data_IF_102311154409
#
_entry.id   IF_102311154409
#
_cell.length_a   1.000
_cell.length_b   1.000
_cell.length_c   1.000
_cell.angle_alpha   90.00
_cell.angle_beta   90.00
_cell.angle_gamma   90.00
#
_symmetry.space_group_name_H-M   'P 1'
#
loop_
_entity.id
_entity.type
_entity.pdbx_description
1 polymer ?
#
# COMPACT_ATOMS: atom_id res chain seq x y z
N UNK A 1 -12.99 26.95 -23.46
CA UNK A 1 -12.24 25.66 -23.30
C UNK A 1 -11.57 25.72 -22.13
N UNK A 2 -11.68 25.48 -20.87
CA UNK A 2 -10.84 25.14 -19.82
C UNK A 2 -9.30 25.32 -19.99
N UNK A 3 -8.99 26.22 -19.35
CA UNK A 3 -7.34 25.79 -19.24
C UNK A 3 -6.96 25.28 -18.42
N UNK A 4 -6.16 23.80 -19.07
CA UNK A 4 -5.19 22.87 -18.45
C UNK A 4 -4.66 23.11 -16.96
N UNK A 5 -4.53 22.84 -15.98
CA UNK A 5 -3.98 22.70 -14.72
C UNK A 5 -2.57 22.11 -14.71
N UNK A 6 -1.86 22.68 -14.31
CA UNK A 6 -0.49 22.10 -14.12
C UNK A 6 -0.23 21.45 -12.77
N UNK A 7 -0.09 20.05 -12.42
CA UNK A 7 0.40 20.21 -10.57
C UNK A 7 1.82 19.15 -11.04
N UNK A 8 2.67 19.45 -9.93
CA UNK A 8 3.97 18.73 -9.97
C UNK A 8 3.35 17.64 -8.49
N UNK A 9 3.75 16.12 -9.16
CA UNK A 9 3.67 15.23 -8.13
C UNK A 9 5.05 14.87 -7.87
N UNK A 10 5.62 14.91 -6.41
CA UNK A 10 6.85 14.56 -5.93
C UNK A 10 6.69 12.81 -5.70
N UNK A 11 7.21 12.23 -6.39
CA UNK A 11 7.19 10.96 -5.42
C UNK A 11 8.68 9.94 -5.76
N UNK A 12 9.38 9.70 -4.76
CA UNK A 12 10.56 8.58 -5.12
C UNK A 12 10.01 7.55 -5.40
N UNK A 13 8.98 6.80 -5.32
CA UNK A 13 8.57 5.56 -6.03
C UNK A 13 7.77 5.94 -7.13
N UNK A 14 8.47 6.05 -8.51
CA UNK A 14 8.28 5.58 -9.82
C UNK A 14 8.57 4.80 -10.63
N UNK A 15 7.45 4.33 -11.60
CA UNK A 15 7.75 3.02 -12.26
C UNK A 15 9.86 3.59 -12.79
N UNK A 16 10.67 2.74 -13.41
CA UNK A 16 10.29 1.15 -12.65
C UNK A 16 10.14 0.63 -11.73
N UNK A 17 10.20 1.69 -10.87
CA UNK A 17 9.80 0.70 -9.14
C UNK A 17 8.61 0.16 -9.25
N UNK A 18 8.61 -0.95 -8.55
CA UNK A 18 7.31 -2.00 -8.28
C UNK A 18 6.77 -1.98 -6.92
N UNK A 19 5.44 -2.54 -6.79
CA UNK A 19 4.74 -2.44 -5.87
C UNK A 19 3.61 -1.11 -5.27
N UNK A 20 2.96 -1.48 -4.65
CA UNK A 20 1.27 -0.73 -4.10
C UNK A 20 1.48 0.59 -4.06
N UNK A 21 2.88 0.82 -3.63
CA UNK A 21 2.85 2.61 -3.18
C UNK A 21 3.37 3.49 -4.99
N UNK A 22 3.54 2.39 -6.03
CA UNK A 22 3.73 2.94 -7.15
C UNK A 22 3.04 3.23 -7.58
N UNK A 23 1.71 2.03 -7.68
CA UNK A 23 0.57 2.08 -8.51
C UNK A 23 -0.47 3.40 -8.28
N UNK A 24 -0.67 3.68 -7.04
CA UNK A 24 -1.47 4.54 -6.92
C UNK A 24 -1.21 6.04 -7.45
N UNK A 25 0.02 6.72 -7.70
CA UNK A 25 0.09 8.56 -8.40
C UNK A 25 0.51 7.46 -9.61
N UNK A 26 0.69 6.18 -10.49
CA UNK A 26 0.35 6.14 -11.05
C UNK A 26 -0.51 6.29 -12.22
N UNK A 27 -1.75 6.01 -11.67
CA UNK A 27 -3.46 5.95 -11.59
C UNK A 27 -3.67 7.13 -11.54
N UNK A 28 -3.38 7.86 -10.25
CA UNK A 28 -4.35 9.19 -10.39
C UNK A 28 -3.39 10.02 -11.45
N UNK A 29 -2.07 9.74 -11.95
CA UNK A 29 -1.76 10.33 -12.99
C UNK A 29 -2.10 10.02 -14.12
N UNK A 30 -2.29 8.89 -14.58
CA UNK A 30 -3.23 8.70 -16.04
C UNK A 30 -4.51 8.93 -16.13
N UNK A 31 -5.45 9.32 -14.84
CA UNK A 31 -6.93 9.94 -15.12
C UNK A 31 -6.85 11.18 -14.83
N UNK A 32 -5.79 11.85 -14.18
CA UNK A 32 -5.93 13.55 -14.02
C UNK A 32 -6.27 14.34 -15.35
N UNK A 33 -5.75 13.98 -16.30
CA UNK A 33 -5.85 14.13 -17.56
C UNK A 33 -7.15 14.40 -17.88
N UNK A 34 -8.05 13.51 -17.67
CA UNK A 34 -9.83 13.11 -17.84
C UNK A 34 -10.31 14.50 -17.22
N UNK A 35 -9.30 15.01 -15.94
CA UNK A 35 -9.81 16.31 -15.14
C UNK A 35 -9.28 17.37 -15.61
N UNK A 36 -8.99 17.54 -16.79
CA UNK A 36 -8.14 18.93 -17.53
C UNK A 36 -7.18 19.46 -16.67
N UNK A 37 -6.51 18.57 -15.55
CA UNK A 37 -5.01 18.89 -14.93
C UNK A 37 -3.78 17.63 -15.71
N UNK A 38 -2.57 18.61 -16.11
CA UNK A 38 -1.62 17.50 -16.33
C UNK A 38 -0.42 17.46 -15.31
N UNK A 39 -0.45 16.38 -15.03
CA UNK A 39 0.49 15.61 -14.24
C UNK A 39 1.94 15.89 -14.87
N UNK A 40 2.69 16.37 -13.80
CA UNK A 40 3.94 16.37 -14.11
C UNK A 40 4.79 16.10 -12.91
N UNK A 41 5.92 15.11 -13.18
CA UNK A 41 6.56 13.88 -12.39
C UNK A 41 7.48 14.77 -11.94
N UNK A 42 7.86 14.42 -10.35
CA UNK A 42 9.48 14.67 -10.18
C UNK A 42 9.73 13.21 -9.00
N UNK A 43 11.03 12.50 -10.10
CA UNK A 43 11.10 11.24 -9.20
C UNK A 43 12.92 11.53 -8.95
N UNK A 44 13.05 10.43 -8.21
CA UNK A 44 14.84 9.89 -8.50
C UNK A 44 15.23 9.18 -9.66
N UNK A 45 16.39 9.37 -9.88
CA UNK A 45 17.08 8.40 -11.25
C UNK A 45 16.80 6.73 -10.42
N UNK A 46 16.54 5.87 -11.31
CA UNK A 46 16.53 4.74 -10.86
C UNK A 46 17.78 3.78 -10.72
N UNK A 47 19.22 4.72 -11.47
CA UNK A 47 20.44 4.26 -11.31
C UNK A 47 20.83 4.88 -9.81
N UNK A 48 20.88 5.57 -9.45
CA UNK A 48 20.73 6.31 -8.38
C UNK A 48 19.57 5.79 -6.62
N UNK A 49 18.61 5.18 -7.06
CA UNK A 49 17.65 4.73 -6.32
C UNK A 49 17.71 3.40 -5.48
N UNK A 50 17.57 3.41 -4.67
CA UNK A 50 17.29 2.04 -3.72
C UNK A 50 15.76 1.40 -4.27
N UNK A 51 15.58 1.08 -4.74
CA UNK A 51 14.43 0.12 -5.11
C UNK A 51 14.17 -1.13 -4.43
N UNK A 52 13.20 -1.27 -3.85
CA UNK A 52 13.15 -3.02 -3.28
C UNK A 52 12.80 -3.93 -4.32
N UNK A 53 12.04 -3.26 -5.27
CA UNK A 53 11.17 -4.07 -6.35
C UNK A 53 11.53 -3.28 -7.55
N UNK A 54 11.42 -4.26 -8.33
CA UNK A 54 11.32 -3.34 -10.29
C UNK A 54 10.49 -3.86 -10.83
N UNK A 55 9.37 -3.46 -11.11
CA UNK A 55 8.44 -3.70 -12.32
C UNK A 55 8.90 -3.05 -13.60
N UNK A 56 9.36 -3.63 -14.98
CA UNK A 56 9.59 -2.72 -15.97
C UNK A 56 7.79 -2.77 -17.01
N UNK A 57 7.43 -3.65 -16.31
CA UNK A 57 6.09 -3.41 -17.14
C UNK A 57 5.17 -2.11 -16.84
N UNK A 58 5.70 -1.86 -15.67
CA UNK A 58 4.97 -0.47 -15.73
C UNK A 58 5.36 0.45 -16.48
N UNK A 59 6.38 0.43 -16.83
CA UNK A 59 7.04 1.23 -18.02
C UNK A 59 6.34 1.78 -18.92
N UNK A 60 5.61 0.90 -19.40
CA UNK A 60 4.66 1.61 -21.04
C UNK A 60 3.19 2.74 -20.35
N UNK A 61 2.80 2.19 -19.19
CA UNK A 61 1.55 3.40 -18.73
C UNK A 61 2.51 4.01 -18.50
N UNK A 62 3.56 4.55 -18.52
CA UNK A 62 4.25 6.10 -18.33
C UNK A 62 4.50 6.87 -19.16
N UNK A 63 4.57 6.62 -20.56
CA UNK A 63 5.27 7.00 -21.64
C UNK A 63 5.02 8.44 -21.91
N UNK A 64 3.68 8.45 -21.60
CA UNK A 64 3.16 9.94 -21.94
C UNK A 64 3.08 11.09 -20.86
N UNK A 65 3.59 10.88 -19.74
CA UNK A 65 3.53 11.27 -18.49
C UNK A 65 5.34 12.24 -18.16
N UNK A 66 5.11 13.41 -18.47
CA UNK A 66 6.42 14.38 -18.14
C UNK A 66 6.98 13.92 -17.10
N UNK A 67 7.88 13.15 -17.00
CA UNK A 67 8.80 12.99 -15.71
C UNK A 67 10.30 13.50 -15.81
N UNK A 68 10.50 14.29 -14.60
CA UNK A 68 11.83 14.79 -14.35
C UNK A 68 12.18 13.91 -13.01
N UNK A 69 13.55 13.12 -13.59
CA UNK A 69 14.36 12.78 -12.87
C UNK A 69 15.57 13.26 -12.55
N UNK A 70 15.94 12.88 -10.94
CA UNK A 70 17.00 13.71 -10.09
C UNK A 70 18.08 12.53 -9.49
N UNK A 71 19.30 13.00 -9.25
CA UNK A 71 20.02 12.17 -8.44
C UNK A 71 20.03 12.08 -7.15
N UNK A 72 20.33 11.26 -6.77
CA UNK A 72 20.20 10.73 -4.84
C UNK A 72 21.29 10.43 -4.45
N UNK A 73 21.75 10.94 -2.53
CA UNK A 73 22.97 10.62 -2.54
C UNK A 73 22.19 9.34 -1.37
N UNK A 74 22.48 8.25 -1.46
CA UNK A 74 21.85 7.04 -0.74
C UNK A 74 23.33 5.76 -0.28
N UNK A 75 23.78 6.77 0.65
CA UNK A 75 24.96 5.78 1.15
C UNK A 75 24.71 4.39 2.11
N UNK A 76 23.52 4.18 1.97
CA UNK A 76 22.84 2.89 2.54
C UNK A 76 23.06 1.74 1.35
N UNK A 77 23.18 2.50 -0.24
CA UNK A 77 22.97 1.44 -1.26
C UNK A 77 24.32 1.03 -1.44
N UNK A 78 25.52 1.48 -0.56
CA UNK A 78 26.60 0.28 -0.73
C UNK A 78 26.31 -0.65 0.16
N UNK A 79 25.41 -0.71 1.22
CA UNK A 79 24.98 -1.95 1.81
C UNK A 79 24.58 -3.36 0.86
N UNK A 80 23.81 -2.94 0.05
CA UNK A 80 23.65 -3.98 -0.95
C UNK A 80 24.63 -4.51 -2.08
N UNK A 81 25.48 -4.42 -2.12
CA UNK A 81 26.38 -4.53 -2.83
C UNK A 81 27.56 -5.41 -2.02
N UNK A 82 27.05 -5.88 -0.87
CA UNK A 82 27.25 -6.15 0.20
C UNK A 82 26.54 -8.21 0.52
N UNK A 83 25.60 -7.87 0.31
CA UNK A 83 24.76 -9.08 0.58
C UNK A 83 24.56 -9.95 -0.75
N UNK A 84 24.45 -10.72 -0.93
CA UNK A 84 24.13 -11.85 -2.15
C UNK A 84 22.89 -11.87 -2.60
N UNK A 85 21.84 -10.89 -2.29
CA UNK A 85 20.80 -11.24 -2.80
C UNK A 85 20.23 -10.00 -3.45
N UNK A 86 21.21 -8.82 -3.01
CA UNK A 86 20.73 -7.36 -3.86
C UNK A 86 19.95 -6.60 -3.31
N UNK A 87 18.83 -7.19 -2.44
CA UNK A 87 17.55 -7.02 -2.27
C UNK A 87 16.98 -5.72 -0.94
N UNK A 88 17.00 -4.60 -0.92
CA UNK A 88 17.18 -3.25 0.04
C UNK A 88 15.41 -3.20 0.80
N UNK A 89 15.78 -3.90 1.93
CA UNK A 89 14.06 -4.15 1.95
C UNK A 89 13.29 -2.51 2.41
N UNK A 90 11.77 -2.68 1.83
CA UNK A 90 11.32 -1.38 2.15
C UNK A 90 11.30 -0.67 3.19
N UNK A 91 11.04 -1.78 4.49
CA UNK A 91 10.31 -1.44 5.54
C UNK A 91 10.71 -1.64 6.67
N UNK A 92 11.64 -3.00 6.37
CA UNK A 92 11.84 -3.35 7.76
C UNK A 92 13.59 -4.22 7.41
N UNK A 93 14.69 -4.12 8.55
CA UNK A 93 15.85 -4.84 8.27
C UNK A 93 15.21 -5.86 9.36
N UNK A 94 15.92 -7.49 8.17
CA UNK A 94 15.72 -8.60 8.74
C UNK A 94 16.41 -8.35 10.23
N UNK A 95 16.05 -8.83 11.52
CA UNK A 95 16.75 -9.44 12.64
C UNK A 95 17.74 -10.25 12.75
N UNK A 96 17.94 -10.59 11.70
CA UNK A 96 18.63 -12.46 11.81
C UNK A 96 19.85 -12.44 11.98
N UNK A 97 20.70 -11.17 11.82
CA UNK A 97 22.21 -11.04 12.37
C UNK A 97 22.87 -9.97 13.18
N UNK A 98 23.85 -9.28 14.05
CA UNK A 98 23.92 -8.72 14.63
C UNK A 98 24.63 -7.39 13.87
N UNK A 99 24.82 -7.88 12.84
CA UNK A 99 24.88 -6.80 11.75
C UNK A 99 23.48 -6.25 11.19
N UNK A 100 22.44 -6.75 10.82
CA UNK A 100 21.70 -6.38 10.59
C UNK A 100 20.73 -5.34 11.87
N UNK A 101 21.23 -5.31 12.93
CA UNK A 101 20.66 -5.03 14.26
C UNK A 101 21.54 -3.64 13.90
N UNK A 102 22.91 -3.51 14.19
CA UNK A 102 23.60 -2.28 13.93
C UNK A 102 23.04 -1.36 12.61
N UNK A 103 22.65 -2.29 11.63
CA UNK A 103 22.38 -1.18 10.36
C UNK A 103 21.07 -0.62 10.41
N UNK A 104 20.18 -1.43 11.33
CA UNK A 104 19.08 -0.83 11.84
C UNK A 104 19.04 0.77 12.75
N UNK A 105 20.20 0.42 13.44
CA UNK A 105 20.54 1.25 14.49
C UNK A 105 20.89 2.28 13.73
N UNK A 106 21.85 2.70 12.72
CA UNK A 106 22.13 3.86 12.00
C UNK A 106 21.43 4.34 11.06
N UNK A 107 20.69 3.39 10.63
CA UNK A 107 19.35 3.47 9.57
C UNK A 107 18.36 4.83 10.30
N UNK A 108 18.01 4.30 11.76
CA UNK A 108 16.83 4.83 12.52
C UNK A 108 17.34 6.16 13.28
N UNK A 109 18.67 6.28 13.49
CA UNK A 109 19.09 7.11 14.09
C UNK A 109 19.92 8.49 13.78
N UNK A 110 20.30 8.22 12.51
CA UNK A 110 21.15 8.71 11.76
C UNK A 110 20.37 9.33 10.68
N UNK A 111 19.18 8.68 9.43
CA UNK A 111 18.39 9.25 8.28
C UNK A 111 17.23 9.26 8.73
N UNK A 112 17.16 10.71 9.02
CA UNK A 112 15.91 11.04 10.03
C UNK A 112 15.26 12.07 8.32
N UNK A 113 13.90 11.97 8.47
CA UNK A 113 13.37 10.85 8.73
C UNK A 113 13.54 9.49 8.19
N UNK A 114 13.46 8.99 6.82
CA UNK A 114 14.33 7.45 6.46
C UNK A 114 15.37 8.48 5.48
N UNK A 115 15.83 6.60 5.46
CA UNK A 115 16.99 6.27 4.53
C UNK A 115 16.98 7.38 3.00
N UNK A 116 15.82 8.05 2.75
CA UNK A 116 16.22 8.27 1.13
C UNK A 116 16.22 10.02 1.67
N UNK A 117 16.37 10.51 2.35
CA UNK A 117 16.45 11.93 2.55
C UNK A 117 17.81 12.49 1.83
N UNK A 118 18.66 12.00 1.61
CA UNK A 118 19.43 12.02 0.37
C UNK A 118 19.23 12.79 -0.59
N UNK A 119 18.04 12.28 -0.89
CA UNK A 119 16.95 12.97 -2.51
C UNK A 119 16.62 14.22 -2.24
N UNK A 120 16.46 14.66 -1.06
CA UNK A 120 15.66 16.00 -0.63
C UNK A 120 16.86 17.04 -1.60
N UNK A 121 17.90 17.49 -1.31
CA UNK A 121 18.42 18.60 -1.79
C UNK A 121 18.64 18.60 -3.61
N UNK A 122 18.47 17.25 -4.04
CA UNK A 122 18.49 17.31 -5.44
C UNK A 122 17.24 17.84 -5.55
N UNK A 123 16.01 16.84 -5.64
CA UNK A 123 14.46 17.13 -5.76
C UNK A 123 14.21 18.42 -5.52
N UNK A 124 14.42 19.46 -4.03
CA UNK A 124 14.02 20.79 -4.00
C UNK A 124 14.78 21.45 -5.13
N UNK A 125 16.19 21.50 -5.04
CA UNK A 125 16.36 21.92 -6.69
C UNK A 125 15.81 22.12 -7.99
N UNK A 126 15.52 20.76 -7.88
CA UNK A 126 14.71 20.55 -9.54
C UNK A 126 13.27 21.35 -9.51
N UNK A 127 12.63 20.80 -8.59
CA UNK A 127 10.89 21.39 -7.94
C UNK A 127 10.68 22.92 -8.56
N UNK A 128 11.61 23.15 -7.68
CA UNK A 128 11.81 24.98 -7.76
C UNK A 128 11.68 25.53 -9.23
N UNK A 129 12.76 24.81 -9.84
CA UNK A 129 12.94 24.99 -11.84
C UNK A 129 12.05 25.09 -11.83
N UNK A 130 10.67 23.70 -11.90
CA UNK A 130 10.07 23.10 -13.00
C UNK A 130 8.43 24.35 -12.16
N UNK A 131 8.39 24.56 -11.11
CA UNK A 131 7.43 25.49 -10.39
C UNK A 131 7.47 26.61 -11.42
N UNK A 132 8.99 27.53 -11.04
CA UNK A 132 8.97 28.87 -11.64
C UNK A 132 8.46 28.96 -13.21
N UNK A 133 9.48 27.83 -14.03
CA UNK A 133 9.07 27.39 -15.63
C UNK A 133 8.07 27.12 -16.03
N UNK A 134 7.22 26.30 -15.40
CA UNK A 134 6.19 26.10 -15.70
C UNK A 134 4.96 26.72 -15.45
N UNK A 135 4.75 27.32 -13.97
CA UNK A 135 3.82 28.26 -13.48
C UNK A 135 2.66 27.33 -12.80
N UNK A 136 3.46 26.41 -12.06
CA UNK A 136 2.91 25.40 -11.12
C UNK A 136 2.01 25.70 -9.78
N UNK A 137 0.28 25.55 -9.84
CA UNK A 137 0.04 25.93 -8.83
C UNK A 137 -0.22 25.20 -7.90
N UNK A 138 -0.21 23.57 -7.74
CA UNK A 138 -0.31 23.04 -7.08
C UNK A 138 0.24 21.75 -7.07
N UNK A 139 1.05 21.50 -5.78
CA UNK A 139 1.99 20.32 -5.89
C UNK A 139 1.30 19.15 -5.01
N UNK A 140 2.01 17.96 -4.93
CA UNK A 140 1.85 16.85 -4.12
C UNK A 140 2.82 16.46 -3.75
N UNK A 141 3.07 15.55 -2.41
CA UNK A 141 4.47 14.93 -1.67
C UNK A 141 3.47 13.84 -1.44
N UNK A 142 4.36 12.52 -1.77
CA UNK A 142 3.39 11.50 -1.33
C UNK A 142 4.65 10.10 -0.45
N UNK A 143 4.29 9.81 0.84
CA UNK A 143 5.12 9.07 2.02
C UNK A 143 4.41 7.96 1.98
N UNK A 144 5.09 6.68 2.08
CA UNK A 144 6.31 6.72 2.43
C UNK A 144 7.39 6.69 0.65
N UNK A 145 8.41 7.12 1.00
CA UNK A 145 8.95 7.66 2.04
C UNK A 145 8.89 8.98 2.50
N UNK A 146 8.81 9.39 4.20
CA UNK A 146 8.01 11.05 4.20
C UNK A 146 8.95 11.86 4.36
N UNK A 147 10.74 11.66 4.06
CA UNK A 147 11.55 12.56 3.38
C UNK A 147 10.99 13.36 2.71
N UNK A 148 9.84 12.96 1.30
CA UNK A 148 9.18 13.69 0.20
C UNK A 148 8.83 14.52 0.80
N UNK A 149 7.92 14.44 2.14
CA UNK A 149 7.35 15.68 2.52
C UNK A 149 7.93 17.20 3.06
N UNK A 150 9.29 16.66 3.38
CA UNK A 150 10.18 17.60 3.92
C UNK A 150 10.45 18.88 2.34
N UNK A 151 10.68 17.79 1.23
CA UNK A 151 11.05 18.90 -0.29
C UNK A 151 9.11 19.45 -0.45
N UNK A 152 8.70 19.14 -0.07
CA UNK A 152 6.72 20.09 0.15
C UNK A 152 7.04 20.93 1.02
N UNK A 153 7.61 21.29 1.83
CA UNK A 153 7.66 22.14 3.13
C UNK A 153 8.36 23.20 2.55
N UNK A 154 9.96 22.63 2.21
CA UNK A 154 10.88 23.69 1.76
C UNK A 154 10.28 24.26 0.87
N UNK A 155 9.59 23.72 -0.67
CA UNK A 155 9.22 24.37 -1.79
C UNK A 155 8.05 25.27 -1.48
N UNK A 156 6.77 24.51 -0.67
CA UNK A 156 5.92 25.55 0.07
C UNK A 156 6.45 26.66 0.11
N UNK A 157 7.31 26.87 1.68
CA UNK A 157 7.66 28.07 1.97
C UNK A 157 8.53 28.87 1.03
N UNK A 158 9.16 28.07 0.24
CA UNK A 158 9.92 29.61 -0.80
C UNK A 158 9.04 30.29 -2.16
N UNK A 159 7.95 29.37 -2.29
CA UNK A 159 6.98 29.69 -3.24
C UNK A 159 5.66 30.25 -3.20
N UNK A 160 5.32 29.71 -2.02
CA UNK A 160 3.85 30.06 -1.52
C UNK A 160 2.93 29.03 -2.45
N UNK A 161 3.35 27.58 -3.27
CA UNK A 161 2.64 27.01 -4.00
C UNK A 161 1.75 26.59 -3.12
N UNK A 162 0.23 26.07 -3.50
CA UNK A 162 -0.60 25.23 -2.76
C UNK A 162 -0.24 23.76 -2.87
N UNK A 163 0.22 22.94 -1.51
CA UNK A 163 0.79 21.74 -1.58
C UNK A 163 -0.46 20.75 -0.40
N UNK A 164 -0.66 19.62 -1.15
CA UNK A 164 -1.15 18.48 -0.44
C UNK A 164 -0.23 17.39 0.03
N UNK A 165 -0.10 16.98 1.04
CA UNK A 165 1.07 15.78 1.63
C UNK A 165 0.10 14.52 1.97
N UNK A 166 0.19 13.50 0.73
CA UNK A 166 -0.17 12.10 0.83
C UNK A 166 0.70 11.30 1.95
N UNK A 167 -0.05 10.98 2.23
CA UNK A 167 0.33 10.08 4.05
C UNK A 167 -0.21 8.88 3.72
N UNK A 168 0.35 7.63 2.69
CA UNK A 168 0.02 6.71 2.62
C UNK A 168 -0.29 5.90 3.70
N UNK A 169 1.01 5.55 4.14
CA UNK A 169 1.16 5.32 5.54
C UNK A 169 1.87 6.29 6.49
N UNK A 170 1.32 5.44 8.05
CA UNK A 170 1.49 6.20 9.27
C UNK A 170 3.38 7.11 9.05
N UNK A 171 4.06 7.81 9.98
CA UNK A 171 4.74 8.48 9.67
C UNK A 171 5.17 8.04 10.97
N UNK A 172 5.15 7.53 12.17
CA UNK A 172 5.69 7.84 13.60
C UNK A 172 4.69 6.55 14.12
N UNK A 173 3.43 5.78 13.57
CA UNK A 173 2.40 4.80 14.15
C UNK A 173 3.05 3.55 13.45
N UNK A 174 4.04 3.37 12.98
CA UNK A 174 4.53 2.42 12.42
C UNK A 174 5.18 1.18 13.46
N UNK A 175 3.89 0.51 13.68
CA UNK A 175 4.11 -0.85 14.76
C UNK A 175 5.67 -1.73 14.70
N UNK A 176 6.35 -2.05 13.42
CA UNK A 176 7.48 -2.27 13.29
C UNK A 176 8.91 -1.46 14.04
N UNK A 177 8.49 -0.36 14.31
CA UNK A 177 9.24 0.91 14.56
C UNK A 177 9.51 0.59 16.20
N UNK A 178 8.67 0.07 17.17
CA UNK A 178 8.98 -0.03 18.15
C UNK A 178 9.93 -1.07 18.96
N UNK A 179 10.17 -2.12 17.80
CA UNK A 179 11.36 -2.95 17.71
C UNK A 179 12.50 -2.50 18.34
N UNK A 180 12.78 -1.48 17.72
CA UNK A 180 14.21 -0.65 17.47
C UNK A 180 14.17 -0.01 18.72
N UNK A 181 15.73 0.32 18.62
CA UNK A 181 16.31 1.04 19.27
C UNK A 181 16.14 2.43 18.79
N UNK A 182 15.89 3.80 19.05
CA UNK A 182 15.77 5.41 18.69
C UNK A 182 16.46 6.13 19.79
N UNK A 183 17.15 6.79 19.77
CA UNK A 183 17.56 7.62 21.10
C UNK A 183 15.90 9.02 21.04
N UNK A 184 15.60 9.06 22.36
CA UNK A 184 14.40 10.15 22.40
C UNK A 184 14.64 10.98 21.98
N UNK A 185 15.80 12.19 22.06
CA UNK A 185 15.99 13.24 21.30
C UNK A 185 15.79 12.98 19.64
N UNK A 186 15.99 11.87 18.82
CA UNK A 186 15.99 11.61 17.38
C UNK A 186 14.17 11.17 17.30
N UNK A 187 13.73 10.49 18.25
CA UNK A 187 12.02 10.07 18.20
C UNK A 187 11.33 12.04 18.72
N UNK A 188 12.15 12.74 19.72
CA UNK A 188 11.65 14.10 19.66
C UNK A 188 11.58 15.18 18.61
N UNK A 189 12.28 14.88 17.80
CA UNK A 189 13.28 15.45 16.48
C UNK A 189 12.92 14.90 15.24
N UNK A 190 12.30 13.61 14.75
CA UNK A 190 11.39 13.33 14.14
C UNK A 190 10.09 13.81 13.81
N UNK A 191 9.34 13.26 15.37
CA UNK A 191 7.94 13.85 15.86
C UNK A 191 8.01 15.48 15.32
N UNK A 192 8.78 16.28 15.82
CA UNK A 192 8.99 18.26 15.17
C UNK A 192 8.84 17.83 13.85
N UNK A 193 9.70 17.40 13.30
CA UNK A 193 9.49 17.42 11.42
C UNK A 193 7.76 16.74 10.67
N UNK A 194 7.27 15.71 11.39
CA UNK A 194 5.53 15.79 11.38
C UNK A 194 5.03 16.11 11.72
N UNK A 195 5.07 17.00 12.87
CA UNK A 195 4.12 18.26 13.04
C UNK A 195 3.75 19.55 11.93
N UNK A 196 5.61 19.94 12.04
CA UNK A 196 5.67 20.86 11.23
C UNK A 196 5.17 20.60 9.34
N UNK A 197 4.79 19.18 9.14
CA UNK A 197 4.83 18.70 7.47
C UNK A 197 2.71 19.33 7.67
N UNK A 198 2.43 18.47 8.57
CA UNK A 198 1.34 18.22 9.45
C UNK A 198 0.49 19.67 9.38
N UNK A 199 0.96 20.81 10.04
CA UNK A 199 0.46 22.20 10.01
C UNK A 199 1.36 23.04 8.86
N UNK A 200 1.79 22.55 7.87
CA UNK A 200 2.48 23.48 7.03
C UNK A 200 1.56 22.96 5.31
N UNK A 201 1.43 21.66 5.47
CA UNK A 201 0.46 21.61 4.26
C UNK A 201 -1.59 22.39 4.35
N UNK A 202 -1.60 22.95 3.02
CA UNK A 202 -2.73 22.89 2.55
C UNK A 202 -3.63 21.95 2.56
N UNK A 203 -3.63 21.04 2.67
CA UNK A 203 -4.57 19.59 2.61
C UNK A 203 -3.74 18.39 3.06
N UNK A 204 -4.16 17.15 3.67
CA UNK A 204 -3.36 15.97 4.18
C UNK A 204 -4.38 15.02 3.63
N UNK A 205 -3.95 14.25 2.55
CA UNK A 205 -4.54 13.07 2.21
C UNK A 205 -3.81 11.62 2.78
N UNK A 206 -4.34 10.56 3.26
CA UNK A 206 -4.66 9.59 4.09
C UNK A 206 -5.17 8.17 3.02
N UNK A 207 -4.68 7.03 3.16
CA UNK A 207 -5.46 6.13 2.68
C UNK A 207 -6.27 5.29 3.84
N UNK A 208 -6.76 5.82 5.25
CA UNK A 208 -7.30 5.10 6.03
C UNK A 208 -8.58 6.16 6.27
N UNK A 209 -9.16 6.39 7.14
CA UNK A 209 -10.28 7.02 7.35
C UNK A 209 -10.32 7.47 8.71
N UNK A 210 -11.08 8.31 9.69
CA UNK A 210 -11.01 8.91 11.22
C UNK A 210 -10.20 8.74 11.81
N UNK A 211 -10.33 7.11 12.11
CA UNK A 211 -9.23 7.01 13.26
C UNK A 211 -7.43 7.70 13.11
N UNK A 212 -7.20 7.04 12.11
CA UNK A 212 -6.01 7.91 11.68
C UNK A 212 -5.36 9.16 11.54
N UNK A 213 -6.99 9.99 10.74
CA UNK A 213 -6.89 11.69 10.81
C UNK A 213 -7.39 12.22 12.53
N UNK A 214 -8.08 11.30 13.49
CA UNK A 214 -7.86 11.55 14.89
C UNK A 214 -6.60 11.50 15.77
N UNK A 215 -5.73 10.49 15.02
CA UNK A 215 -4.39 10.86 15.76
C UNK A 215 -3.37 11.57 15.45
N UNK A 216 -3.34 11.99 13.58
CA UNK A 216 -3.02 12.83 13.37
C UNK A 216 -3.11 14.60 13.88
N UNK A 217 -4.51 14.77 14.34
CA UNK A 217 -4.83 15.71 14.48
C UNK A 217 -5.03 16.26 15.96
N UNK A 218 -4.46 15.01 17.17
CA UNK A 218 -4.14 15.37 18.42
C UNK A 218 -2.82 15.34 18.10
N UNK A 219 -1.55 15.65 16.75
CA UNK A 219 -0.49 15.78 16.80
C UNK A 219 -0.39 17.67 16.86
N UNK A 220 -1.13 18.14 16.34
CA UNK A 220 -1.25 19.30 16.02
C UNK A 220 -2.27 20.96 16.62
N UNK A 221 -2.19 21.55 16.85
CA UNK A 221 -3.03 22.66 17.41
C UNK A 221 -4.00 23.57 16.02
N UNK A 222 -3.18 23.31 14.87
CA UNK A 222 -3.64 24.11 13.72
C UNK A 222 -5.19 23.16 13.18
N UNK A 223 -5.92 23.75 13.03
CA UNK A 223 -7.23 23.35 11.87
C UNK A 223 -7.03 23.05 10.65
N UNK A 224 -6.01 21.73 10.58
CA UNK A 224 -5.62 21.17 9.34
C UNK A 224 -6.73 20.49 8.11
N UNK A 225 -7.10 20.16 7.09
CA UNK A 225 -7.90 19.63 6.39
C UNK A 225 -7.57 17.87 6.12
N UNK A 226 -8.24 17.20 6.92
CA UNK A 226 -7.91 16.18 6.72
C UNK A 226 -8.77 14.99 5.04
N UNK A 227 -7.78 14.70 4.50
CA UNK A 227 -9.04 14.06 3.55
C UNK A 227 -8.49 12.15 3.08
N UNK A 228 -9.91 11.80 2.74
CA UNK A 228 -9.55 10.29 2.97
C UNK A 228 -9.60 9.69 1.48
N UNK A 229 -8.75 9.17 0.67
CA UNK A 229 -8.39 8.75 -0.26
C UNK A 229 -7.97 7.30 -0.10
N UNK A 230 -8.69 6.76 -0.37
CA UNK A 230 -7.83 4.88 -0.81
C UNK A 230 -7.38 4.51 -1.31
N UNK A 231 -6.60 3.27 -1.82
CA UNK A 231 -6.13 2.99 -2.52
C UNK A 231 -7.23 2.39 -3.36
N UNK A 232 -7.43 2.68 -4.60
CA UNK A 232 -8.23 2.02 -5.20
C UNK A 232 -8.30 0.99 -6.28
N UNK A 233 -9.31 0.12 -7.28
CA UNK A 233 -8.87 -1.00 -8.30
C UNK A 233 -9.71 -0.33 -9.74
N UNK A 234 -8.50 -0.94 -10.46
CA UNK A 234 -8.76 -0.05 -12.24
C UNK A 234 -9.93 -0.66 -12.49
N UNK A 235 -10.61 -0.19 -12.89
CA UNK A 235 -12.26 -0.61 -13.22
C UNK A 235 -11.85 -1.23 -15.11
N UNK A 236 -11.10 -0.43 -16.31
CA UNK A 236 -10.50 -1.08 -17.24
C UNK A 236 -9.75 -2.19 -17.03
N UNK A 237 -9.21 -2.10 -16.18
CA UNK A 237 -7.97 -3.76 -16.11
C UNK A 237 -8.55 -4.65 -15.36
N UNK A 238 -9.70 -4.26 -14.86
CA UNK A 238 -11.10 -5.15 -13.93
C UNK A 238 -11.91 -6.17 -14.60
N UNK A 239 -12.37 -5.26 -15.65
CA UNK A 239 -13.14 -5.45 -17.43
C UNK A 239 -12.35 -6.38 -18.19
N UNK A 240 -11.31 -5.87 -18.60
CA UNK A 240 -9.94 -6.82 -19.66
C UNK A 240 -9.87 -7.71 -19.49
N UNK A 241 -9.95 -8.70 -18.28
CA UNK A 241 -8.58 -9.73 -17.59
C UNK A 241 -10.12 -10.40 -17.16
N UNK A 242 -10.20 -11.46 -18.50
CA UNK A 242 -11.06 -12.97 -18.12
C UNK A 242 -10.23 -13.90 -17.15
N UNK A 243 -10.70 -14.37 -16.15
CA UNK A 243 -10.36 -15.31 -15.67
C UNK A 243 -11.29 -16.69 -14.95
N UNK A 244 -11.01 -17.73 -15.36
CA UNK A 244 -11.49 -19.02 -15.29
C UNK A 244 -11.25 -19.46 -13.93
N UNK A 245 -12.18 -19.94 -13.57
CA UNK A 245 -12.50 -20.84 -12.10
C UNK A 245 -11.84 -22.09 -11.88
N UNK A 246 -10.98 -22.86 -11.05
CA UNK A 246 -10.53 -23.67 -11.60
C UNK A 246 -11.75 -24.79 -10.65
N UNK A 247 -11.42 -26.33 -11.12
CA UNK A 247 -12.21 -27.68 -10.77
C UNK A 247 -12.08 -27.89 -9.48
N UNK A 248 -11.68 -26.69 -8.64
CA UNK A 248 -11.22 -27.29 -6.97
C UNK A 248 -11.69 -25.72 -6.23
N UNK A 249 -11.74 -25.98 -5.41
CA UNK A 249 -12.24 -24.97 -4.11
C UNK A 249 -10.75 -24.33 -4.12
N UNK A 250 -10.71 -23.06 -4.73
CA UNK A 250 -9.58 -22.13 -4.83
C UNK A 250 -9.26 -20.69 -3.46
N UNK A 251 -8.99 -21.34 -2.71
CA UNK A 251 -8.74 -19.97 -1.56
C UNK A 251 -7.43 -19.41 -2.34
N UNK A 252 -7.60 -17.75 -2.26
CA UNK A 252 -6.27 -16.85 -2.68
C UNK A 252 -5.67 -15.85 -1.43
N UNK A 253 -4.63 -15.57 -1.55
CA UNK A 253 -4.25 -14.98 -1.08
C UNK A 253 -3.03 -14.06 -1.90
N UNK A 254 -2.89 -12.47 -1.65
CA UNK A 254 -2.25 -11.80 -2.62
C UNK A 254 -1.34 -10.78 -1.71
N UNK A 255 -0.47 -10.34 -1.47
CA UNK A 255 0.44 -9.45 -0.97
C UNK A 255 1.98 -10.23 -0.11
N UNK A 256 2.09 -9.79 0.86
CA UNK A 256 3.50 -9.50 2.02
C UNK A 256 2.71 -10.43 2.54
N UNK A 257 2.92 -11.69 3.53
CA UNK A 257 2.50 -12.50 4.21
C UNK A 257 4.12 -13.23 5.29
N UNK A 258 3.97 -12.60 6.16
CA UNK A 258 5.23 -13.02 7.29
C UNK A 258 4.59 -13.27 8.58
N UNK A 259 5.50 -13.63 9.58
CA UNK A 259 5.07 -13.69 11.11
C UNK A 259 4.29 -12.68 11.89
N UNK A 260 4.25 -11.60 11.08
CA UNK A 260 4.04 -10.26 11.92
C UNK A 260 2.37 -10.09 11.42
N UNK A 261 1.94 -11.30 10.45
CA UNK A 261 0.31 -11.63 10.16
C UNK A 261 -0.41 -12.41 11.34
N UNK A 262 -1.87 -11.90 11.10
CA UNK A 262 -2.63 -12.81 11.97
C UNK A 262 -3.12 -14.03 11.49
N UNK A 263 -2.47 -15.00 10.74
CA UNK A 263 -2.45 -16.16 9.89
C UNK A 263 -3.11 -17.20 10.71
N UNK A 264 -2.43 -17.23 11.89
CA UNK A 264 -2.37 -18.57 12.72
C UNK A 264 -3.92 -19.32 12.53
N UNK A 265 -4.51 -18.57 13.20
CA UNK A 265 -6.38 -18.69 13.22
C UNK A 265 -6.75 -19.71 12.08
N UNK A 266 -6.15 -18.74 10.86
CA UNK A 266 -6.38 -19.66 9.83
C UNK A 266 -6.11 -20.43 9.85
N UNK A 267 -4.84 -20.78 10.06
CA UNK A 267 -4.15 -21.79 9.86
C UNK A 267 -4.83 -23.39 10.24
N UNK A 268 -5.19 -22.72 11.93
CA UNK A 268 -5.74 -24.07 12.78
C UNK A 268 -7.25 -24.62 11.89
N UNK A 269 -7.91 -22.80 11.48
CA UNK A 269 -9.31 -23.21 10.87
C UNK A 269 -9.03 -24.58 9.43
N UNK A 270 -8.09 -24.34 8.88
CA UNK A 270 -7.52 -25.67 8.07
C UNK A 270 -7.55 -26.58 8.21
N UNK A 271 -6.55 -26.83 8.97
CA UNK A 271 -5.94 -28.04 9.64
C UNK A 271 -7.42 -28.72 10.08
N UNK A 272 -8.37 -27.99 10.77
CA UNK A 272 -9.79 -28.78 11.45
C UNK A 272 -10.63 -29.10 10.53
N UNK A 273 -10.72 -28.19 9.12
CA UNK A 273 -11.50 -28.87 8.20
C UNK A 273 -10.76 -29.64 7.31
N UNK A 274 -9.37 -30.11 7.20
CA UNK A 274 -8.83 -30.86 6.48
C UNK A 274 -7.68 -31.73 7.15
N UNK A 275 -8.25 -32.45 8.26
CA UNK A 275 -6.74 -33.03 8.70
C UNK A 275 -5.80 -33.91 7.88
N UNK A 276 -6.59 -34.57 7.09
CA UNK A 276 -5.97 -35.62 6.49
C UNK A 276 -5.94 -34.48 4.64
N UNK A 277 -4.53 -34.07 4.48
CA UNK A 277 -4.39 -33.47 3.22
C UNK A 277 -5.29 -33.79 2.01
N UNK A 278 -5.92 -33.03 1.14
CA UNK A 278 -6.71 -33.61 0.38
C UNK A 278 -7.85 -33.77 0.50
N UNK A 279 -8.04 -34.47 1.73
CA UNK A 279 -9.52 -34.87 1.93
C UNK A 279 -10.78 -34.16 1.67
N UNK A 280 -10.52 -32.90 1.67
CA UNK A 280 -11.22 -31.74 0.89
C UNK A 280 -10.81 -31.49 -0.98
N UNK A 281 -11.49 -30.99 -1.99
CA UNK A 281 -10.88 -30.34 -2.68
C UNK A 281 -10.57 -29.14 -2.78
N UNK A 282 -9.64 -29.00 -1.88
CA UNK A 282 -9.29 -26.92 -1.13
C UNK A 282 -7.79 -27.15 -2.20
N UNK A 283 -7.66 -25.86 -2.27
CA UNK A 283 -5.97 -25.32 -2.47
C UNK A 283 -5.58 -23.92 -2.41
N UNK A 284 -4.99 -23.24 -1.72
CA UNK A 284 -4.41 -22.51 -1.61
C UNK A 284 -3.47 -22.06 -1.99
N UNK A 285 -3.90 -20.95 -2.80
CA UNK A 285 -2.68 -20.32 -3.91
C UNK A 285 -2.20 -19.01 -3.43
N UNK A 286 -0.84 -18.93 -3.00
CA UNK A 286 -0.17 -17.82 -2.60
C UNK A 286 0.61 -17.03 -3.82
N UNK A 287 0.19 -15.13 -3.65
CA UNK A 287 1.48 -14.64 -4.70
C UNK A 287 1.69 -13.31 -3.71
N UNK A 288 3.07 -13.28 -4.70
CA UNK A 288 4.14 -12.03 -3.19
C UNK A 288 4.60 -12.05 -2.69
N UNK A 289 5.17 -11.72 -1.37
CA UNK A 289 6.04 -12.30 -1.07
C UNK A 289 6.19 -12.92 0.65
N UNK A 290 5.77 -14.02 0.40
CA UNK A 290 5.11 -15.08 1.31
C UNK A 290 6.58 -16.29 2.28
N UNK A 291 6.32 -16.06 3.39
CA UNK A 291 7.94 -16.71 4.20
C UNK A 291 7.57 -17.94 4.28
N UNK A 292 8.57 -18.40 3.34
CA UNK A 292 8.69 -20.14 3.36
C UNK A 292 8.13 -21.11 4.37
N UNK A 293 8.53 -20.86 5.76
CA UNK A 293 8.28 -21.50 7.00
C UNK A 293 6.48 -21.65 6.61
N UNK A 294 5.48 -20.49 6.75
CA UNK A 294 4.47 -20.25 6.34
C UNK A 294 3.49 -21.24 5.62
N UNK A 295 4.24 -20.96 4.52
CA UNK A 295 3.63 -21.67 3.19
C UNK A 295 3.87 -23.25 3.95
N UNK A 296 5.09 -23.97 4.39
CA UNK A 296 5.49 -25.35 5.03
C UNK A 296 4.37 -25.52 6.26
N UNK A 297 4.17 -24.74 6.70
CA UNK A 297 3.13 -24.76 7.76
C UNK A 297 1.46 -25.08 7.15
N UNK A 298 0.71 -24.40 5.90
CA UNK A 298 -0.18 -24.68 5.52
C UNK A 298 -0.28 -26.06 4.36
N UNK A 299 1.06 -26.31 4.01
CA UNK A 299 1.54 -27.46 2.87
C UNK A 299 1.23 -28.67 3.66
N UNK A 300 0.93 -28.82 4.80
CA UNK A 300 0.80 -29.95 6.09
C UNK A 300 -0.48 -30.62 5.52
N UNK A 301 -1.53 -29.64 5.57
CA UNK A 301 -2.78 -29.80 5.47
C UNK A 301 -3.81 -29.59 4.07
N UNK A 302 -3.20 -28.42 3.44
CA UNK A 302 -3.75 -27.92 1.82
C UNK A 302 -2.52 -28.25 0.91
N UNK A 303 -2.88 -28.76 -0.09
CA UNK A 303 -2.26 -28.07 -1.14
C UNK A 303 -1.93 -26.47 -1.82
N UNK A 304 -0.87 -26.24 -1.05
CA UNK A 304 -0.40 -24.71 -1.16
C UNK A 304 0.68 -24.76 -2.44
N UNK A 305 0.43 -23.41 -2.83
CA UNK A 305 1.09 -23.15 -4.50
C UNK A 305 1.06 -21.64 -3.89
N UNK A 306 3.22 -20.97 -4.22
CA UNK A 306 3.31 -20.01 -4.02
C UNK A 306 4.10 -19.78 -5.44
N UNK A 307 3.31 -18.80 -5.92
CA UNK A 307 3.97 -17.99 -7.34
C UNK A 307 4.71 -16.95 -7.07
N UNK A 308 5.23 -16.93 -5.70
CA UNK A 308 5.92 -15.22 -6.01
C UNK A 308 5.26 -13.98 -6.60
N UNK A 309 6.51 -13.15 -6.96
CA UNK A 309 5.51 -12.20 -6.92
C UNK A 309 5.28 -11.97 -8.49
N UNK A 310 4.35 -11.58 -8.66
CA UNK A 310 3.22 -11.56 -9.64
C UNK A 310 3.46 -10.19 -10.52
N UNK A 311 3.36 -9.58 -11.68
CA UNK A 311 2.84 -8.74 -12.75
C UNK A 311 1.49 -8.68 -12.40
N UNK A 312 0.89 -7.21 -12.42
CA UNK A 312 -0.67 -6.46 -11.77
C UNK A 312 -1.56 -7.56 -12.37
N UNK A 313 -1.31 -7.55 -13.62
CA UNK A 313 -2.31 -8.50 -14.77
C UNK A 313 -2.72 -9.80 -13.81
N UNK A 314 -1.62 -10.55 -13.80
CA UNK A 314 -1.69 -12.30 -13.29
C UNK A 314 -2.09 -12.10 -12.19
N UNK A 315 -2.10 -10.90 -10.90
CA UNK A 315 -2.84 -10.97 -9.56
C UNK A 315 -3.79 -10.92 -9.81
N UNK A 316 -4.20 -9.72 -10.64
CA UNK A 316 -6.01 -9.61 -10.78
C UNK A 316 -6.67 -11.22 -11.37
N UNK A 317 -6.27 -11.41 -12.44
CA UNK A 317 -6.29 -12.52 -12.88
C UNK A 317 -6.39 -13.52 -11.44
N UNK A 318 -5.54 -14.11 -10.90
CA UNK A 318 -5.41 -14.87 -9.99
C UNK A 318 -6.31 -14.57 -8.76
N UNK A 319 -7.11 -13.26 -7.99
CA UNK A 319 -8.05 -13.38 -7.69
C UNK A 319 -9.21 -13.06 -8.04
N UNK A 320 -9.62 -13.00 -9.45
CA UNK A 320 -10.64 -13.21 -10.65
C UNK A 320 -10.84 -14.79 -10.37
N UNK A 321 -10.14 -15.58 -10.10
CA UNK A 321 -10.17 -17.25 -10.37
C UNK A 321 -10.29 -18.00 -8.83
N UNK A 322 -10.55 -17.08 -7.75
CA UNK A 322 -11.15 -17.60 -5.98
C UNK A 322 -12.45 -17.97 -6.28
N UNK A 323 -12.39 -18.55 -5.35
CA UNK A 323 -13.75 -19.02 -4.65
C UNK A 323 -13.92 -17.99 -2.98
N UNK A 324 -12.60 -18.35 -2.51
CA UNK A 324 -12.45 -17.38 -1.01
C UNK A 324 -11.31 -16.75 -1.27
N UNK A 325 -11.37 -15.56 -1.57
CA UNK A 325 -10.04 -14.39 -0.78
C UNK A 325 -9.69 -13.99 0.65
N UNK A 326 -8.70 -14.44 1.11
CA UNK A 326 -8.35 -13.91 2.57
C UNK A 326 -7.42 -12.92 2.72
N UNK A 327 -7.31 -12.06 3.79
CA UNK A 327 -7.06 -11.21 3.93
C UNK A 327 -6.15 -11.23 5.50
N UNK A 328 -5.25 -10.89 6.11
CA UNK A 328 -4.53 -11.56 7.52
C UNK A 328 -4.11 -9.80 7.54
N UNK A 329 -4.35 -8.97 8.59
CA UNK A 329 -3.74 -7.82 9.25
C UNK A 329 -2.72 -8.28 9.94
N UNK A 330 -2.29 -7.20 10.53
CA UNK A 330 -0.83 -7.27 10.94
C UNK A 330 -1.52 -7.79 12.53
N UNK A 331 -0.82 -8.17 13.48
CA UNK A 331 -0.61 -8.71 14.66
C UNK A 331 -0.40 -7.53 15.83
N UNK A 332 -1.54 -7.24 16.70
CA UNK A 332 -1.10 -5.85 17.55
C UNK A 332 -2.09 -4.90 17.30
N UNK A 333 -3.29 -4.67 18.59
CA UNK A 333 -4.28 -3.31 18.46
C UNK A 333 -3.97 -2.23 18.96
N UNK A 334 -2.58 -1.51 18.63
CA UNK A 334 -2.13 -0.46 18.61
C UNK A 334 -1.37 -0.09 17.60
N UNK A 335 -1.78 -0.23 16.27
CA UNK A 335 -0.99 0.40 15.18
C UNK A 335 -2.86 0.98 14.35
N UNK A 336 -2.75 2.28 14.05
CA UNK A 336 -3.87 2.49 13.53
C UNK A 336 -3.96 1.28 11.73
N UNK A 337 -5.15 1.06 12.27
CA UNK A 337 -5.63 -0.18 11.27
C UNK A 337 -5.72 0.22 9.68
N UNK A 338 -4.39 -0.45 9.44
CA UNK A 338 -4.19 0.27 7.80
C UNK A 338 -4.98 -0.64 6.30
N UNK A 339 -5.73 0.13 6.08
CA UNK A 339 -6.38 -0.77 5.12
C UNK A 339 -6.00 -1.23 3.64
N UNK A 340 -5.54 -2.21 3.46
CA UNK A 340 -4.33 -2.72 2.63
C UNK A 340 -5.07 -2.68 1.35
N UNK A 341 -4.46 -2.31 0.47
CA UNK A 341 -4.99 -1.75 -0.58
C UNK A 341 -5.55 -3.10 -1.79
N UNK A 342 -4.94 -4.65 -1.11
CA UNK A 342 -5.56 -5.26 -1.77
C UNK A 342 -7.15 -5.49 -1.43
N UNK A 343 -7.52 -4.85 -0.44
CA UNK A 343 -8.98 -5.47 0.01
C UNK A 343 -10.44 -4.93 -0.98
N UNK A 344 -9.92 -3.52 -1.33
CA UNK A 344 -10.22 -3.13 -2.52
C UNK A 344 -10.71 -3.97 -3.89
N UNK A 345 -9.59 -4.62 -3.89
CA UNK A 345 -9.56 -5.26 -5.20
C UNK A 345 -9.86 -6.59 -4.72
N UNK A 346 -9.73 -7.32 -3.77
CA UNK A 346 -10.81 -8.24 -3.64
C UNK A 346 -12.29 -8.48 -3.62
N UNK A 347 -12.55 -7.13 -2.93
CA UNK A 347 -14.13 -6.66 -3.21
C UNK A 347 -14.26 -6.50 -4.76
N UNK A 348 -13.89 -5.98 -5.85
CA UNK A 348 -13.84 -5.87 -7.17
C UNK A 348 -13.56 -6.82 -7.69
N UNK A 349 -13.88 -8.35 -7.06
CA UNK A 349 -13.64 -9.70 -7.54
C UNK A 349 -14.94 -10.06 -7.46
N UNK A 350 -16.04 -9.64 -6.53
CA UNK A 350 -17.22 -10.43 -6.02
C UNK A 350 -17.03 -11.19 -5.03
N UNK A 351 -15.76 -12.01 -5.23
CA UNK A 351 -15.62 -13.62 -4.28
C UNK A 351 -15.73 -13.02 -2.34
N UNK A 352 -16.37 -14.40 -2.31
CA UNK A 352 -16.00 -14.44 -0.56
C UNK A 352 -14.85 -13.82 0.03
N UNK A 353 -14.61 -12.85 0.78
CA UNK A 353 -13.42 -12.90 1.84
C UNK A 353 -13.69 -12.58 3.35
N UNK A 354 -12.76 -14.04 3.57
CA UNK A 354 -11.97 -13.95 5.13
C UNK A 354 -11.01 -12.99 5.56
N UNK A 355 -11.44 -11.54 6.04
CA UNK A 355 -10.43 -10.57 6.81
C UNK A 355 -10.02 -10.91 8.39
N UNK A 356 -9.05 -11.51 8.71
CA UNK A 356 -8.60 -11.68 9.87
C UNK A 356 -8.04 -10.85 10.28
N UNK A 357 -8.54 -9.84 11.11
CA UNK A 357 -8.29 -8.63 11.85
C UNK A 357 -9.20 -8.70 13.33
N UNK A 358 -9.20 -7.45 14.18
CA UNK A 358 -9.92 -6.77 15.14
C UNK A 358 -11.27 -6.07 14.50
N UNK A 359 -12.04 -6.67 15.23
CA UNK A 359 -13.44 -6.33 15.33
C UNK A 359 -13.67 -4.21 15.60
N UNK A 360 -14.65 -3.73 14.78
CA UNK A 360 -14.69 -2.56 14.76
C UNK A 360 -13.10 -1.50 14.06
N UNK A 361 -12.60 -2.73 13.06
CA UNK A 361 -11.71 -1.86 12.81
C UNK A 361 -11.98 -0.95 11.07
N UNK A 362 -11.36 -0.16 10.63
CA UNK A 362 -11.40 0.65 9.32
C UNK A 362 -11.95 -0.65 8.11
N UNK A 363 -10.85 -1.58 8.00
CA UNK A 363 -11.39 -2.86 7.19
C UNK A 363 -12.13 -3.36 7.17
N UNK A 364 -13.23 -3.35 8.71
CA UNK A 364 -14.26 -4.13 8.79
C UNK A 364 -15.36 -3.34 8.13
N UNK A 365 -15.03 -1.78 8.22
CA UNK A 365 -15.86 -1.16 7.90
C UNK A 365 -16.15 -1.24 6.31
N UNK A 366 -14.86 -1.16 5.85
CA UNK A 366 -14.48 -1.19 4.37
C UNK A 366 -15.68 -2.57 3.51
N UNK A 367 -15.32 -3.82 4.85
CA UNK A 367 -15.85 -4.99 3.97
C UNK A 367 -17.45 -4.73 4.18
N UNK A 368 -17.89 -4.14 5.37
CA UNK A 368 -19.45 -4.27 5.57
C UNK A 368 -20.11 -4.01 3.87
N UNK A 369 -19.73 -3.28 2.76
CA UNK A 369 -20.11 -3.32 1.63
C UNK A 369 -20.54 -4.05 1.08
N UNK A 370 -19.94 -5.72 1.48
CA UNK A 370 -20.06 -6.61 0.96
C UNK A 370 -20.69 -8.00 1.55
N UNK A 371 -22.41 -8.24 1.49
CA UNK A 371 -22.03 -9.25 2.08
C UNK A 371 -21.72 -10.40 2.30
N UNK A 372 -20.99 -10.39 0.85
CA UNK A 372 -20.41 -12.17 0.48
C UNK A 372 -18.86 -11.73 1.46
N UNK A 373 -18.43 -10.94 2.76
CA UNK A 373 -17.75 -10.74 2.99
C UNK A 373 -17.36 -10.72 4.76
N UNK A 374 -16.45 -11.46 5.53
CA UNK A 374 -16.89 -11.45 6.78
C UNK A 374 -15.23 -11.12 7.51
N UNK A 375 -15.19 -10.38 8.46
CA UNK A 375 -14.28 -9.97 9.55
C UNK A 375 -14.32 -10.88 10.82
N UNK A 376 -13.16 -10.94 11.38
CA UNK A 376 -13.10 -12.42 12.27
C UNK A 376 -11.80 -11.96 13.03
N UNK A 377 -11.98 -12.14 14.40
CA UNK A 377 -11.09 -11.72 15.16
C UNK A 377 -9.82 -13.03 15.32
N UNK A 378 -8.57 -12.95 16.01
CA UNK A 378 -8.32 -14.29 15.79
C UNK A 378 -8.57 -15.49 17.07
N UNK A 379 -9.36 -15.09 17.72
CA UNK A 379 -10.31 -15.94 18.81
C UNK A 379 -11.77 -16.53 18.13
N UNK A 380 -12.03 -16.37 16.96
CA UNK A 380 -13.46 -16.93 16.33
C UNK A 380 -12.88 -17.99 15.40
N UNK A 381 -12.06 -19.08 16.03
CA UNK A 381 -11.68 -20.19 15.30
C UNK A 381 -13.18 -21.08 14.13
N UNK A 382 -14.14 -20.87 15.22
CA UNK A 382 -15.55 -22.07 14.92
C UNK A 382 -16.45 -21.08 14.16
N UNK A 383 -16.22 -19.59 13.86
CA UNK A 383 -16.90 -18.94 13.05
C UNK A 383 -15.90 -19.05 11.78
N UNK A 384 -14.93 -18.78 11.72
CA UNK A 384 -13.65 -19.07 10.31
C UNK A 384 -14.13 -20.63 9.80
N UNK A 385 -14.37 -21.39 10.43
CA UNK A 385 -14.32 -23.14 10.13
C UNK A 385 -15.72 -22.72 9.46
N UNK A 386 -16.77 -22.45 9.93
CA UNK A 386 -18.24 -22.21 9.86
C UNK A 386 -18.64 -22.16 8.23
N UNK A 387 -17.95 -20.55 8.00
CA UNK A 387 -17.82 -19.82 7.19
C UNK A 387 -16.97 -20.37 5.42
N UNK A 388 -15.91 -21.19 6.00
CA UNK A 388 -15.17 -22.09 4.77
C UNK A 388 -15.80 -22.94 4.67
N UNK A 389 -16.72 -23.64 5.33
CA UNK A 389 -17.69 -25.00 5.23
C UNK A 389 -18.70 -24.21 4.23
N UNK A 390 -19.38 -23.01 4.57
CA UNK A 390 -20.78 -22.43 3.65
C UNK A 390 -20.40 -22.21 2.59
N UNK A 391 -19.34 -21.71 2.42
CA UNK A 391 -18.14 -21.68 0.78
C UNK A 391 -18.46 -22.55 -0.12
N UNK A 392 -17.67 -23.43 0.73
CA UNK A 392 -17.30 -25.00 0.00
C UNK A 392 -18.43 -25.45 -0.11
N UNK A 393 -19.44 -25.57 0.53
CA UNK A 393 -20.77 -26.59 0.06
C UNK A 393 -21.48 -25.68 -0.95
N UNK A 394 -21.68 -24.64 -0.89
CA UNK A 394 -21.99 -23.72 -2.06
C UNK A 394 -21.10 -24.08 -3.39
N UNK A 395 -19.90 -24.08 -3.64
CA UNK A 395 -19.05 -24.07 -4.35
C UNK A 395 -19.62 -25.98 -4.94
N UNK A 396 -19.75 -26.39 -3.99
CA UNK A 396 -19.95 -27.94 -4.53
C UNK A 396 -21.05 -27.90 -5.26
N UNK A 397 -22.54 -27.58 -4.65
CA UNK A 397 -23.62 -27.63 -5.23
C UNK A 397 -23.49 -26.82 -6.20
N UNK A 398 -23.02 -25.95 -7.12
CA UNK A 398 -22.29 -24.96 -8.08
C UNK A 398 -23.16 -23.85 -8.22
N UNK A 399 -23.81 -23.61 -6.84
CA UNK A 399 -24.46 -22.18 -6.22
C UNK A 399 -23.47 -21.42 -6.09
N UNK A 400 -22.36 -21.22 -6.07
CA UNK A 400 -21.28 -20.24 -5.98
C UNK A 400 -21.33 -18.72 -7.05
N UNK A 401 -21.79 -18.06 -6.90
CA UNK A 401 -22.21 -16.88 -6.78
C UNK A 401 -21.19 -15.69 -6.87
N UNK A 402 -20.47 -14.33 -7.74
CA UNK A 402 -19.95 -13.31 -7.52
C UNK A 402 -21.03 -12.85 -7.23
N UNK A 403 -20.26 -12.08 -6.03
CA UNK A 403 -21.14 -10.53 -5.59
C UNK A 403 -20.07 -9.55 -5.54
N UNK A 404 -20.59 -9.24 -6.85
CA UNK A 404 -19.61 -7.41 -6.38
C UNK A 404 -20.41 -6.53 -5.74
N UNK A 405 -20.17 -5.86 -5.02
CA UNK A 405 -21.18 -4.66 -4.39
C UNK A 405 -21.54 -3.40 -5.69
N UNK A 406 -22.62 -2.86 -5.10
CA UNK A 406 -23.00 -1.77 -5.99
C UNK A 406 -22.28 -0.38 -6.20
N UNK A 407 -21.51 -0.28 -4.54
CA UNK A 407 -21.05 0.86 -4.86
C UNK A 407 -19.23 0.51 -4.95
N UNK A 408 -19.13 -0.33 -5.45
CA UNK A 408 -17.55 -0.49 -5.29
C UNK A 408 -16.81 0.25 -6.39
N UNK A 409 -17.72 1.08 -7.87
CA UNK A 409 -17.40 1.93 -8.39
C UNK A 409 -16.80 3.35 -7.94
N UNK A 410 -17.70 3.61 -6.58
CA UNK A 410 -16.54 4.51 -5.58
C UNK A 410 -15.60 4.65 -5.58
N UNK A 411 -14.90 3.43 -5.02
CA UNK A 411 -13.48 3.19 -5.32
C UNK A 411 -12.72 2.76 -6.36
N UNK A 412 -13.49 2.99 -7.32
CA UNK A 412 -12.30 2.89 -8.81
C UNK A 412 -11.30 3.92 -8.96
N UNK A 413 -10.56 3.99 -9.51
CA UNK A 413 -9.08 4.51 -9.31
C UNK A 413 -9.91 6.18 -10.37
N UNK A 414 -10.60 5.61 -10.94
CA UNK A 414 -10.96 6.97 -12.14
C UNK A 414 -12.17 8.40 -11.24
N UNK A 415 -12.96 7.55 -10.12
CA UNK A 415 -13.71 8.38 -9.26
C UNK A 415 -12.77 8.18 -7.72
N UNK A 416 -11.80 7.85 -7.79
CA UNK A 416 -10.99 8.85 -6.58
C UNK A 416 -10.16 9.82 -6.84
N UNK A 417 -9.75 9.93 -8.57
CA UNK A 417 -9.34 10.72 -9.00
C UNK A 417 -10.06 12.29 -9.28
N UNK A 418 -11.83 11.75 -9.77
CA UNK A 418 -12.04 12.82 -9.48
C UNK A 418 -12.55 13.52 -7.82
N UNK A 419 -12.52 12.62 -6.95
CA UNK A 419 -12.19 12.80 -5.27
C UNK A 419 -10.90 13.59 -5.55
N UNK A 420 -9.97 13.41 -5.50
CA UNK A 420 -8.49 14.16 -5.28
C UNK A 420 -8.65 15.24 -6.57
N UNK A 421 -9.47 15.70 -7.72
CA UNK A 421 -9.23 17.20 -8.07
C UNK A 421 -10.14 17.69 -7.23
N UNK A 422 -11.59 17.35 -6.79
CA UNK A 422 -12.63 18.02 -5.98
C UNK A 422 -11.89 18.77 -4.65
N UNK A 423 -10.54 18.10 -3.86
CA UNK A 423 -9.56 18.25 -3.06
C UNK A 423 -8.87 19.07 -3.32
N UNK A 424 -8.52 19.40 -4.25
CA UNK A 424 -7.19 20.46 -5.23
C UNK A 424 -8.04 21.76 -5.36
N UNK A 425 -8.95 22.07 -6.05
CA UNK A 425 -10.26 22.71 -6.06
C UNK A 425 -10.46 23.52 -4.37
N UNK A 426 -10.53 22.49 -3.69
CA UNK A 426 -11.02 23.09 -2.46
C UNK A 426 -10.26 23.67 -1.36
N UNK A 427 -8.92 23.27 -1.96
CA UNK A 427 -7.57 24.17 -0.94
C UNK A 427 -7.08 25.01 -1.91
#
# INVERSE_FOLDING_TARGET
>A
MERTEKILIISYYWPPAGGSGVQRWLYFSKYLSKFNFKPIILSVNPSKASYASIDKSLNNSVTEIETYRTSSFEPLKFYSLFKSNGRIPQSVIPKKTFFDRFLAFIRLNFFIPDARIGWNPFAIKKALRIIRGQKIKYIITTGPPHSTHLIGLKVKKTTGVKWLADFRDPWQELFYLKNFFRFNYIKNFDLKLEKKVLSSANGIITTVGDQYHSILKNKISSNQKFFSIYNGYDKIEYDKIESIRPKYFNIVFTGVLSDNNNYKTFLKAIEAINPIKNSLKIKFNLAGNVEESIIDMFSKFVDTRSSGYLPHSQSISLMKSSHLLVNFNYKGTEAPDMISGKLIEYLATGSPIINISHNNSESDSLLSISEASATFSENDLDKIISYIYINYNSWLKGEFNEKIPDNISDFSRLNLTKRLVNILKEV
#
